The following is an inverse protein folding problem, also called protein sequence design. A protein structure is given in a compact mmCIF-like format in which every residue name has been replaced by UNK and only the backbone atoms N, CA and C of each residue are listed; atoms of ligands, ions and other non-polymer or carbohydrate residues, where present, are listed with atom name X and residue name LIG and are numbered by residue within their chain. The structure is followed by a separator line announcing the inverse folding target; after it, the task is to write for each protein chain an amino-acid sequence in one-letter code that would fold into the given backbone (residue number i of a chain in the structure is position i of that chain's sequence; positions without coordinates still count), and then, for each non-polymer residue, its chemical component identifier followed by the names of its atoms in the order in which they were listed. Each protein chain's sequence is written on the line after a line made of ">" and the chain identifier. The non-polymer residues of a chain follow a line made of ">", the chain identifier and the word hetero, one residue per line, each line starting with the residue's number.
data_IF_073228923744
#
_entry.id   IF_073228923744
#
_cell.length_a   1.000
_cell.length_b   1.000
_cell.length_c   1.000
_cell.angle_alpha   90.00
_cell.angle_beta   90.00
_cell.angle_gamma   90.00
#
_symmetry.space_group_name_H-M   'P 1'
#
loop_
_entity.id
_entity.type
_entity.pdbx_description
1 polymer ?
#
# COMPACT_ATOMS: atom_id res chain seq x y z
N UNK A 1 6.69 12.07 -14.40
CA UNK A 1 7.22 12.08 -13.47
C UNK A 1 6.52 10.95 -12.55
N UNK A 2 7.78 10.19 -12.36
CA UNK A 2 7.01 8.24 -11.79
C UNK A 2 6.81 9.04 -10.19
N UNK A 3 5.53 7.84 -9.23
CA UNK A 3 5.20 8.42 -8.06
C UNK A 3 6.54 7.68 -7.75
N UNK A 4 6.62 8.24 -6.26
CA UNK A 4 7.39 7.87 -4.92
C UNK A 4 6.81 6.49 -4.65
N UNK A 5 7.37 5.43 -5.08
CA UNK A 5 7.47 3.85 -4.27
C UNK A 5 7.48 4.06 -2.71
N UNK A 6 6.71 3.48 -2.26
CA UNK A 6 7.02 2.40 -0.57
C UNK A 6 6.78 1.39 -0.74
N UNK A 7 8.04 0.88 -0.45
CA UNK A 7 8.41 -0.07 0.01
C UNK A 7 8.36 -0.57 1.81
N UNK A 8 7.56 -1.44 2.29
CA UNK A 8 7.21 -1.98 3.86
C UNK A 8 8.04 -3.20 3.71
N UNK A 9 9.59 -3.09 4.01
CA UNK A 9 10.47 -4.78 4.44
C UNK A 9 10.97 -4.39 5.80
N UNK A 10 10.56 -5.07 6.28
CA UNK A 10 10.70 -4.73 7.60
C UNK A 10 12.20 -5.41 8.37
N UNK A 11 12.00 -6.34 7.63
CA UNK A 11 13.59 -7.63 8.04
C UNK A 11 14.51 -7.29 6.88
N UNK A 12 14.37 -6.32 6.15
CA UNK A 12 14.92 -6.46 4.42
C UNK A 12 15.08 -7.54 3.35
N UNK A 13 14.49 -8.39 3.97
CA UNK A 13 14.63 -10.21 3.14
C UNK A 13 14.48 -10.17 1.83
N UNK A 14 13.77 -8.49 0.89
CA UNK A 14 13.82 -8.21 -0.59
C UNK A 14 15.29 -7.63 -0.82
N UNK A 15 15.50 -8.71 -2.01
CA UNK A 15 16.72 -8.81 -2.41
C UNK A 15 17.16 -7.39 -3.42
N UNK A 16 18.02 -6.64 -3.34
CA UNK A 16 18.76 -5.41 -3.71
C UNK A 16 18.17 -5.44 -5.10
N UNK A 17 18.05 -6.75 -5.77
CA UNK A 17 18.55 -6.57 -7.31
C UNK A 17 16.88 -6.84 -7.57
N UNK A 18 16.08 -6.67 -7.58
CA UNK A 18 14.50 -6.84 -7.63
C UNK A 18 14.29 -5.31 -8.43
N UNK A 19 13.25 -5.46 -9.64
CA UNK A 19 13.20 -4.37 -10.62
C UNK A 19 12.40 -3.18 -8.67
N UNK A 20 11.59 -3.44 -8.04
CA UNK A 20 11.83 -2.50 -7.16
C UNK A 20 12.64 -1.34 -6.71
N UNK A 21 14.00 -1.98 -6.28
CA UNK A 21 14.90 -1.21 -6.27
C UNK A 21 15.11 -0.29 -7.84
N UNK A 22 14.77 -0.19 -8.90
CA UNK A 22 15.57 0.19 -9.87
C UNK A 22 15.46 1.63 -9.99
N UNK A 23 16.34 2.27 -10.72
CA UNK A 23 16.56 3.84 -10.84
C UNK A 23 15.56 4.98 -11.25
N UNK A 24 14.54 4.10 -11.78
CA UNK A 24 13.07 4.92 -12.51
C UNK A 24 12.61 5.61 -11.63
N UNK A 25 12.32 5.79 -10.36
CA UNK A 25 11.71 6.59 -9.30
C UNK A 25 12.29 6.38 -7.65
N UNK A 26 11.92 7.55 -7.19
CA UNK A 26 12.17 7.36 -5.76
C UNK A 26 11.74 6.33 -4.94
N UNK A 27 12.55 5.53 -4.76
CA UNK A 27 11.94 4.60 -3.61
C UNK A 27 12.30 4.50 -2.36
N UNK A 28 11.15 4.80 -1.30
CA UNK A 28 11.04 4.98 0.24
C UNK A 28 11.01 3.49 0.88
N UNK A 29 12.26 2.74 1.70
CA UNK A 29 12.23 1.15 2.33
C UNK A 29 11.87 1.29 3.64
N UNK A 30 10.63 1.23 3.95
CA UNK A 30 10.49 1.17 5.52
C UNK A 30 10.86 -0.18 6.29
N UNK A 31 11.77 -0.24 7.18
CA UNK A 31 12.49 -0.99 7.93
C UNK A 31 12.53 -1.24 9.11
N UNK A 32 13.04 -2.19 9.80
CA UNK A 32 12.86 -2.01 11.89
C UNK A 32 14.38 -2.30 12.20
N UNK A 33 15.47 -1.99 10.82
CA UNK A 33 16.74 -2.31 11.13
C UNK A 33 17.95 -1.11 11.02
N UNK A 34 17.73 -0.39 9.64
CA UNK A 34 18.31 0.77 9.50
C UNK A 34 17.68 1.76 8.65
N UNK A 35 19.05 3.19 8.83
CA UNK A 35 18.45 4.58 8.13
C UNK A 35 19.59 4.80 7.39
N UNK A 36 19.69 4.89 5.69
CA UNK A 36 20.38 4.44 4.69
C UNK A 36 19.62 5.37 3.64
N UNK A 37 21.37 6.33 3.23
CA UNK A 37 20.49 6.67 1.33
C UNK A 37 21.44 6.39 0.89
N UNK A 38 20.76 5.58 -0.65
CA UNK A 38 21.70 5.16 -1.31
C UNK A 38 20.94 5.52 -3.15
N UNK A 39 21.38 6.20 -3.88
CA UNK A 39 21.51 7.12 -4.58
C UNK A 39 20.06 7.60 -4.70
N UNK A 40 18.53 6.86 -4.99
CA UNK A 40 16.89 7.01 -5.61
C UNK A 40 16.32 6.19 -4.66
N UNK A 41 16.93 5.31 -3.37
CA UNK A 41 16.83 4.51 -2.52
C UNK A 41 16.87 4.81 -1.38
N UNK A 42 15.83 5.24 -0.10
CA UNK A 42 16.09 5.69 1.27
C UNK A 42 15.26 4.27 1.99
N UNK A 43 16.22 3.74 2.94
CA UNK A 43 16.01 3.18 3.89
C UNK A 43 15.58 4.01 5.30
N UNK A 44 14.74 3.97 5.66
CA UNK A 44 13.76 4.36 6.66
C UNK A 44 13.48 3.60 7.89
N UNK A 45 13.82 3.92 8.87
CA UNK A 45 13.75 3.04 9.76
C UNK A 45 12.38 3.47 10.82
N UNK A 46 11.98 2.34 11.22
CA UNK A 46 10.53 2.25 12.07
C UNK A 46 10.29 1.61 12.93
N UNK A 47 9.66 1.54 13.66
CA UNK A 47 9.13 0.78 14.83
C UNK A 47 7.87 0.11 14.87
N UNK A 48 7.69 -0.99 15.01
CA UNK A 48 6.76 -1.81 14.75
C UNK A 48 5.34 -1.76 15.53
N UNK A 49 5.62 -1.57 16.22
CA UNK A 49 4.44 -0.60 17.40
C UNK A 49 3.80 0.53 16.70
N UNK A 50 2.80 0.86 16.98
CA UNK A 50 1.77 1.47 16.11
C UNK A 50 2.29 1.95 14.62
N UNK A 51 2.52 0.81 14.01
CA UNK A 51 3.12 1.29 12.61
C UNK A 51 2.78 2.23 11.32
N UNK A 52 1.44 1.66 11.21
CA UNK A 52 0.53 2.56 10.52
C UNK A 52 0.59 4.26 10.66
N UNK A 53 0.36 4.69 11.64
CA UNK A 53 0.82 6.31 12.63
C UNK A 53 2.01 6.17 12.53
N UNK A 54 3.12 5.44 12.40
CA UNK A 54 4.22 5.79 12.32
C UNK A 54 4.67 6.15 11.06
N UNK A 55 4.14 5.01 9.79
CA UNK A 55 4.50 5.12 8.24
C UNK A 55 3.78 6.54 8.01
N UNK A 56 2.53 6.96 8.43
CA UNK A 56 1.92 7.92 7.90
C UNK A 56 2.62 9.15 8.73
N UNK A 57 3.14 9.45 9.60
CA UNK A 57 3.97 10.73 10.23
C UNK A 57 5.02 11.06 9.28
N UNK A 58 6.16 9.54 9.05
CA UNK A 58 7.68 9.72 8.07
C UNK A 58 6.62 10.23 6.77
N UNK A 59 6.33 9.61 6.33
CA UNK A 59 5.50 9.96 5.06
C UNK A 59 5.10 11.54 5.13
N UNK A 60 4.53 12.12 6.25
CA UNK A 60 4.10 13.54 5.83
C UNK A 60 5.62 14.44 6.25
N UNK A 61 7.29 13.59 6.37
CA UNK A 61 8.31 14.73 7.04
C UNK A 61 8.81 14.42 5.57
N UNK A 62 8.53 13.48 4.54
CA UNK A 62 8.83 13.56 3.29
C UNK A 62 8.45 14.19 2.34
N UNK A 63 7.53 15.03 2.91
CA UNK A 63 6.41 15.66 2.33
C UNK A 63 5.78 14.94 1.38
N UNK A 64 5.12 13.94 1.27
CA UNK A 64 4.12 12.71 1.02
C UNK A 64 2.71 13.28 1.57
N UNK A 65 2.07 13.99 0.98
CA UNK A 65 0.21 13.98 1.07
C UNK A 65 -0.31 13.06 0.81
N UNK A 66 -0.10 12.42 -0.41
CA UNK A 66 -1.00 11.17 -0.58
C UNK A 66 -0.74 9.86 -1.49
N UNK A 67 -1.55 8.90 -0.67
CA UNK A 67 -0.61 7.68 -1.01
C UNK A 67 -1.53 6.81 -1.49
N UNK A 68 -1.38 6.53 -2.76
CA UNK A 68 -2.28 4.56 -2.43
C UNK A 68 -1.52 3.49 -2.30
N UNK A 69 -2.50 2.65 -1.81
CA UNK A 69 -1.99 1.20 -0.99
C UNK A 69 -2.70 0.52 -1.52
N UNK A 70 -1.39 -0.29 -2.26
CA UNK A 70 -2.06 -1.70 -3.44
C UNK A 70 -2.06 -3.07 -2.46
N UNK A 71 -1.19 -2.98 -1.17
CA UNK A 71 -0.99 -4.64 -0.87
C UNK A 71 -0.23 -4.20 -0.35
N UNK A 72 0.03 -5.25 0.63
CA UNK A 72 -0.57 -6.78 0.57
C UNK A 72 -2.09 -6.95 1.31
N UNK A 73 -2.75 -7.97 1.72
CA UNK A 73 -3.91 -8.22 2.14
C UNK A 73 -3.81 -7.89 3.90
N UNK A 74 -2.69 -8.33 4.05
CA UNK A 74 -2.63 -7.45 5.51
C UNK A 74 -2.57 -6.09 5.58
N UNK A 75 -1.34 -5.38 4.53
CA UNK A 75 -1.68 -4.02 4.68
C UNK A 75 -2.86 -3.69 4.46
N UNK A 76 -3.56 -3.51 3.83
CA UNK A 76 -4.84 -3.58 3.18
C UNK A 76 -5.80 -3.44 4.76
N UNK A 77 -5.73 -4.56 5.27
CA UNK A 77 -6.65 -4.95 6.51
C UNK A 77 -6.45 -3.78 7.35
N UNK A 78 -4.81 -3.69 7.58
CA UNK A 78 -4.71 -2.26 8.72
C UNK A 78 -4.92 -1.00 8.86
N UNK A 79 -5.09 -0.20 7.25
CA UNK A 79 -5.41 0.70 6.74
C UNK A 79 -7.15 0.66 7.06
N UNK A 80 -7.90 -0.44 7.05
CA UNK A 80 -9.37 -1.19 6.99
C UNK A 80 -9.49 -0.63 8.66
N UNK A 81 -8.99 -1.30 9.10
CA UNK A 81 -9.17 -1.56 10.64
C UNK A 81 -9.25 -0.32 11.49
N UNK A 82 -8.02 0.46 10.98
CA UNK A 82 -7.89 1.56 11.43
C UNK A 82 -8.46 2.87 11.08
N UNK A 83 -9.39 3.07 10.40
CA UNK A 83 -10.49 3.52 9.46
C UNK A 83 -9.61 4.67 8.50
N UNK A 84 -8.12 4.68 8.52
CA UNK A 84 -7.17 5.95 7.70
C UNK A 84 -7.34 5.53 6.18
N UNK A 85 -8.48 5.66 5.94
CA UNK A 85 -8.46 5.91 4.18
C UNK A 85 -9.55 6.67 4.14
N UNK A 86 -9.48 7.85 2.53
CA UNK A 86 -10.21 8.59 2.19
C UNK A 86 -11.67 7.85 1.13
N UNK A 87 -10.78 7.36 0.47
CA UNK A 87 -11.53 6.31 -0.84
C UNK A 87 -10.45 4.74 -1.26
N UNK A 88 -11.60 3.69 -1.11
CA UNK A 88 -11.18 2.57 -1.51
C UNK A 88 -11.94 2.26 -3.08
N UNK A 89 -11.27 1.69 -4.36
CA UNK A 89 -11.57 0.86 -5.46
C UNK A 89 -11.67 -0.69 -5.02
N UNK A 90 -12.48 -1.01 -5.24
CA UNK A 90 -12.25 -2.54 -5.54
C UNK A 90 -13.22 -3.22 -6.61
N UNK A 91 -11.94 -3.56 -7.42
CA UNK A 91 -11.94 -4.53 -9.49
C UNK A 91 -12.66 -5.66 -8.29
N UNK A 92 -13.75 -6.22 -9.31
CA UNK A 92 -13.95 -7.44 -9.20
C UNK A 92 -14.05 -7.92 -9.98
N UNK A 93 -14.04 -9.66 -10.97
CA UNK A 93 -13.59 -10.03 -11.52
C UNK A 93 -15.65 -11.29 -11.69
N UNK A 94 -16.30 -10.26 -12.22
CA UNK A 94 -17.76 -11.03 -11.48
C UNK A 94 -17.54 -12.50 -12.61
N UNK A 95 -17.22 -13.05 -13.26
CA UNK A 95 -17.25 -14.16 -13.64
C UNK A 95 -15.62 -15.05 -13.62
N UNK A 96 -15.07 -15.03 -12.78
CA UNK A 96 -13.56 -15.68 -12.21
C UNK A 96 -14.44 -16.06 -10.93
N UNK A 97 -13.69 -17.69 -10.10
CA UNK A 97 -13.93 -17.55 -8.89
C UNK A 97 -12.72 -18.47 -8.38
N UNK A 98 -11.71 -17.97 -7.61
CA UNK A 98 -10.56 -18.53 -7.10
C UNK A 98 -10.93 -19.24 -5.63
N UNK A 99 -10.83 -20.86 -5.85
CA UNK A 99 -11.31 -21.51 -5.06
C UNK A 99 -9.82 -21.40 -3.91
N UNK A 100 -8.67 -20.95 -4.33
CA UNK A 100 -7.93 -21.49 -3.39
C UNK A 100 -6.47 -19.62 -3.49
N UNK A 101 -6.03 -19.31 -2.51
CA UNK A 101 -4.83 -18.48 -2.53
C UNK A 101 -5.25 -17.33 -1.17
N UNK A 102 -4.92 -16.27 -1.44
CA UNK A 102 -5.07 -15.29 -0.40
C UNK A 102 -6.46 -14.43 -0.22
N UNK A 103 -6.98 -14.63 0.89
CA UNK A 103 -8.36 -14.10 0.96
C UNK A 103 -8.21 -12.57 0.53
N UNK A 104 -9.06 -11.93 0.03
CA UNK A 104 -9.31 -10.49 0.26
C UNK A 104 -9.45 -10.07 1.51
N UNK A 105 -8.89 -8.51 1.97
CA UNK A 105 -9.27 -8.25 2.97
C UNK A 105 -10.98 -7.90 3.22
N UNK A 106 -10.96 -7.75 4.74
CA UNK A 106 -12.74 -7.85 5.64
C UNK A 106 -12.91 -6.48 5.02
N UNK A 107 -13.68 -6.27 4.38
CA UNK A 107 -14.28 -4.62 3.12
C UNK A 107 -16.07 -5.08 3.32
N UNK A 108 -16.59 -4.17 4.51
CA UNK A 108 -18.50 -4.68 4.55
C UNK A 108 -18.51 -3.52 4.00
N UNK A 109 -18.15 -2.23 3.98
CA UNK A 109 -18.70 -0.69 3.67
C UNK A 109 -19.86 -1.01 2.33
N UNK A 110 -20.76 0.14 2.11
CA UNK A 110 -21.60 0.08 1.12
C UNK A 110 -21.25 0.74 0.14
N UNK A 111 -20.75 0.47 -1.39
CA UNK A 111 -20.35 1.43 -1.87
C UNK A 111 -21.27 2.80 -2.45
N UNK A 112 -20.30 3.91 -2.42
CA UNK A 112 -20.94 5.15 -3.11
C UNK A 112 -21.12 4.90 -5.02
N UNK A 113 -20.68 4.39 -5.63
CA UNK A 113 -20.44 4.27 -6.62
C UNK A 113 -20.18 2.83 -7.09
N UNK A 114 -21.29 2.45 -8.47
CA UNK A 114 -20.94 0.99 -8.85
C UNK A 114 -20.38 1.53 -10.47
N UNK A 115 -19.79 1.08 -10.93
CA UNK A 115 -19.64 0.69 -12.97
C UNK A 115 -18.80 -0.37 -13.45
N UNK A 116 -19.06 -0.49 -14.62
CA UNK A 116 -18.10 -1.50 -15.11
C UNK A 116 -16.98 -1.23 -15.95
N UNK A 117 -16.27 -1.98 -16.04
CA UNK A 117 -14.83 -1.85 -16.21
C UNK A 117 -14.39 -2.69 -17.27
N UNK A 118 -14.36 -3.06 -18.09
CA UNK A 118 -14.30 -3.74 -19.08
C UNK A 118 -15.72 -5.19 -18.87
N UNK A 119 -14.88 -6.42 -18.44
CA UNK A 119 -15.22 -7.13 -18.09
C UNK A 119 -15.42 -7.63 -16.42
N UNK A 120 -14.73 -6.62 -15.91
CA UNK A 120 -14.84 -6.23 -14.06
C UNK A 120 -16.29 -5.22 -13.88
N UNK A 121 -16.15 -4.80 -12.92
CA UNK A 121 -16.69 -4.33 -11.83
C UNK A 121 -15.66 -4.02 -10.66
N UNK A 122 -16.31 -2.34 -10.73
CA UNK A 122 -15.30 -1.54 -10.25
C UNK A 122 -16.04 -1.06 -9.01
N UNK A 123 -16.32 -0.66 -7.96
CA UNK A 123 -16.96 -0.25 -6.68
C UNK A 123 -15.86 0.29 -6.02
N UNK A 124 -16.30 2.04 -6.19
CA UNK A 124 -16.03 2.86 -5.26
C UNK A 124 -16.46 3.20 -3.72
N UNK A 125 -15.93 3.78 -2.94
CA UNK A 125 -15.98 3.64 -1.03
C UNK A 125 -15.65 5.19 -1.20
N UNK A 126 -15.76 5.96 -0.78
CA UNK A 126 -15.69 6.87 0.65
C UNK A 126 -15.87 6.69 1.85
N UNK A 127 -14.66 6.83 2.61
CA UNK A 127 -15.06 6.82 4.15
C UNK A 127 -14.91 8.83 4.66
N UNK A 128 -16.20 8.59 5.52
CA UNK A 128 -17.33 9.74 5.98
C UNK A 128 -16.31 10.10 7.01
#
# INVERSE_FOLDING_TARGET
>A
KNPVRILIDLELEIPQNFNIYNDDALTLVFNSIENEEKKNIKFIKIERENFIKNLLEKLWKEQIQSVIVEGGSFTLQQFIDAGIWDEAFVIKADNINLKNGTKAPVFSPKPNKISKLRDNTLYHFQNQ
#
